data_IF_016793531707
#
_entry.id   IF_016793531707
#
_cell.length_a   1.000
_cell.length_b   1.000
_cell.length_c   1.000
_cell.angle_alpha   90.00
_cell.angle_beta   90.00
_cell.angle_gamma   90.00
#
_symmetry.space_group_name_H-M   'P 1'
#
loop_
_entity.id
_entity.type
_entity.pdbx_description
1 polymer ?
#
# COMPACT_ATOMS: atom_id res chain seq x y z
N UNK A 1 -1.82 -3.37 -6.49
CA UNK A 1 -0.75 -3.07 -5.43
C UNK A 1 -1.28 -1.81 -4.59
N UNK A 2 -1.35 -1.85 -2.85
CA UNK A 2 -1.89 -0.85 -2.25
C UNK A 2 -1.05 -0.21 -2.06
N UNK A 3 -1.10 1.40 -1.26
CA UNK A 3 0.25 2.29 -0.97
C UNK A 3 -0.55 2.63 0.55
N UNK A 4 0.21 2.39 1.79
CA UNK A 4 -0.42 2.85 3.00
C UNK A 4 0.65 3.19 3.27
N UNK A 5 0.58 4.29 4.30
CA UNK A 5 1.31 5.12 5.80
C UNK A 5 1.76 4.24 6.84
N UNK A 6 3.21 4.10 7.19
CA UNK A 6 3.11 4.24 8.63
C UNK A 6 2.69 4.86 9.63
N UNK A 7 1.05 4.32 9.86
CA UNK A 7 0.29 5.18 10.71
C UNK A 7 -0.37 4.38 11.51
N UNK A 8 -1.04 3.93 12.83
CA UNK A 8 -2.23 3.68 13.77
C UNK A 8 -3.30 4.00 13.20
N UNK A 9 -3.30 5.01 12.36
CA UNK A 9 -4.62 5.46 12.25
C UNK A 9 -5.64 4.44 11.14
N UNK A 10 -6.57 4.59 10.96
CA UNK A 10 -7.77 4.08 9.94
C UNK A 10 -7.03 4.41 8.05
N UNK A 11 -6.84 3.73 7.71
CA UNK A 11 -6.18 3.80 6.15
C UNK A 11 -7.39 2.94 5.69
N UNK A 12 -8.13 4.45 4.10
CA UNK A 12 -8.67 3.43 3.28
C UNK A 12 -8.15 3.20 1.95
N UNK A 13 -8.54 2.14 1.51
CA UNK A 13 -8.12 1.87 0.03
C UNK A 13 -9.11 1.05 -1.23
N UNK A 14 -9.02 0.90 -1.96
CA UNK A 14 -10.04 0.06 -2.76
C UNK A 14 -9.29 -0.99 -3.56
N UNK A 15 -10.05 -1.98 -3.65
CA UNK A 15 -9.45 -3.05 -4.62
C UNK A 15 -10.96 -3.91 -5.35
N UNK A 16 -10.12 -4.62 -5.95
CA UNK A 16 -11.22 -5.05 -6.83
C UNK A 16 -11.63 -6.48 -6.68
N UNK A 17 -12.79 -7.05 -6.20
CA UNK A 17 -12.40 -8.37 -5.46
C UNK A 17 -12.27 -9.45 -7.09
N UNK A 18 -11.40 -10.73 -6.75
CA UNK A 18 -11.63 -11.49 -7.25
C UNK A 18 -12.23 -12.89 -7.60
N UNK A 19 -13.19 -12.68 -6.45
CA UNK A 19 -13.58 -14.27 -6.15
C UNK A 19 -15.18 -13.51 -5.37
N UNK A 20 -14.61 -13.45 -4.52
CA UNK A 20 -15.70 -12.87 -3.32
C UNK A 20 -15.95 -11.54 -3.16
N UNK A 21 -17.05 -11.06 -2.90
CA UNK A 21 -16.86 -9.65 -1.87
C UNK A 21 -17.21 -9.75 -0.81
N UNK A 22 -17.72 -9.97 -0.28
CA UNK A 22 -18.12 -10.65 1.24
C UNK A 22 -16.97 -10.78 1.97
N UNK A 23 -15.74 -9.99 2.22
CA UNK A 23 -14.72 -10.39 3.28
C UNK A 23 -14.96 -9.95 4.46
N UNK A 24 -14.47 -10.69 5.52
CA UNK A 24 -14.89 -10.43 6.79
C UNK A 24 -13.10 -10.56 7.84
N UNK A 25 -12.39 -11.11 6.64
CA UNK A 25 -10.86 -10.86 7.70
C UNK A 25 -10.17 -10.19 6.80
N UNK A 26 -8.84 -9.63 7.75
CA UNK A 26 -7.41 -9.66 6.79
C UNK A 26 -6.77 -9.88 7.77
N UNK A 27 -5.42 -10.90 6.87
CA UNK A 27 -4.00 -10.85 7.09
C UNK A 27 -2.94 -10.00 6.23
N UNK A 28 -2.36 -9.88 7.03
CA UNK A 28 -0.93 -8.93 6.08
C UNK A 28 0.44 -9.53 7.28
N UNK A 29 1.35 -9.72 6.01
CA UNK A 29 2.46 -10.30 6.42
C UNK A 29 3.50 -9.60 5.74
N UNK A 30 4.76 -9.24 6.70
CA UNK A 30 5.87 -8.62 6.13
C UNK A 30 6.73 -9.87 5.45
N UNK A 31 7.07 -9.19 4.08
CA UNK A 31 7.95 -9.70 3.21
C UNK A 31 9.23 -9.73 3.27
N UNK A 32 9.70 -9.06 4.27
CA UNK A 32 11.23 -9.01 4.36
C UNK A 32 11.58 -9.57 5.85
N UNK A 33 10.59 -10.00 6.64
CA UNK A 33 10.78 -10.67 8.20
C UNK A 33 9.69 -12.18 7.68
N UNK A 34 8.93 -11.85 7.08
CA UNK A 34 7.91 -13.44 6.84
C UNK A 34 7.25 -13.11 7.98
N UNK A 35 7.36 -12.36 8.89
CA UNK A 35 6.35 -12.38 10.00
C UNK A 35 4.83 -11.75 9.71
N UNK A 36 3.46 -12.65 10.06
CA UNK A 36 2.28 -11.46 10.43
C UNK A 36 2.35 -10.72 11.33
N UNK A 37 1.44 -9.38 11.08
CA UNK A 37 1.97 -8.03 11.66
C UNK A 37 0.74 -8.57 11.96
N UNK A 38 0.42 -7.11 13.21
CA UNK A 38 -0.93 -7.03 13.84
C UNK A 38 -1.91 -6.03 12.66
N UNK A 39 -2.86 -6.35 12.31
CA UNK A 39 -4.12 -5.53 11.38
C UNK A 39 -5.24 -5.46 12.08
N UNK A 40 -6.21 -4.76 11.87
CA UNK A 40 -7.60 -5.10 12.29
C UNK A 40 -8.45 -4.48 10.99
N UNK A 41 -9.45 -5.59 10.74
CA UNK A 41 -10.20 -5.14 9.51
C UNK A 41 -11.34 -4.69 10.31
N UNK A 42 -11.72 -3.39 9.75
CA UNK A 42 -12.76 -2.34 10.26
C UNK A 42 -14.14 -2.67 9.37
N UNK A 43 -13.70 -2.67 8.28
CA UNK A 43 -14.88 -2.63 7.20
C UNK A 43 -14.70 -2.60 6.00
N UNK A 44 -15.85 -3.22 5.14
CA UNK A 44 -15.71 -3.44 3.48
C UNK A 44 -16.87 -3.23 3.40
N UNK A 45 -17.40 -2.05 2.22
CA UNK A 45 -18.39 -1.44 1.34
C UNK A 45 -17.99 -2.03 0.02
N UNK A 46 -19.11 -3.27 -0.05
CA UNK A 46 -19.40 -3.59 -1.20
C UNK A 46 -20.21 -2.78 -2.52
N UNK A 47 -19.07 -2.05 -3.61
CA UNK A 47 -19.67 -1.14 -4.63
C UNK A 47 -19.61 -2.48 -6.01
N UNK A 48 -20.01 -2.09 -7.26
CA UNK A 48 -20.48 -3.07 -7.86
C UNK A 48 -19.32 -3.49 -8.66
N UNK A 49 -18.26 -2.61 -8.67
CA UNK A 49 -16.93 -3.36 -9.17
C UNK A 49 -15.72 -3.08 -8.00
N UNK A 50 -16.05 -2.45 -7.43
CA UNK A 50 -14.71 -1.74 -6.52
C UNK A 50 -15.46 -2.02 -5.06
N UNK A 51 -14.56 -2.72 -3.98
CA UNK A 51 -15.11 -2.33 -2.56
C UNK A 51 -14.09 -1.68 -1.94
N UNK A 52 -14.17 -0.92 -1.01
CA UNK A 52 -13.87 -0.16 -0.03
C UNK A 52 -13.41 -0.37 0.77
N UNK A 53 -12.33 -0.78 1.46
CA UNK A 53 -11.60 -1.62 2.42
C UNK A 53 -11.22 -0.69 3.83
N UNK A 54 -11.82 -0.48 4.73
CA UNK A 54 -10.78 0.32 5.94
C UNK A 54 -10.22 -0.71 6.89
N UNK A 55 -9.17 -0.56 7.40
CA UNK A 55 -7.97 -1.06 8.11
C UNK A 55 -7.35 -0.32 9.12
N UNK A 56 -6.50 -0.71 10.34
CA UNK A 56 -5.79 0.08 10.76
C UNK A 56 -4.64 -1.24 10.79
N UNK A 57 -3.35 -0.64 10.97
CA UNK A 57 -2.15 -1.60 10.55
C UNK A 57 -0.75 -0.98 10.79
N UNK A 58 -0.28 -2.20 11.64
CA UNK A 58 1.22 -1.47 12.33
C UNK A 58 2.47 -2.08 11.24
N UNK A 59 2.51 -1.37 10.08
CA UNK A 59 3.40 -1.27 9.49
C UNK A 59 4.70 -0.07 9.39
N UNK A 60 5.84 -0.62 8.53
CA UNK A 60 7.15 -0.45 8.72
C UNK A 60 7.61 0.71 7.43
N UNK A 61 7.78 1.71 7.08
CA UNK A 61 8.14 2.86 6.37
C UNK A 61 9.49 1.89 5.55
N UNK A 62 9.21 1.86 3.93
CA UNK A 62 9.97 1.15 3.26
C UNK A 62 10.01 -0.43 3.30
N UNK A 63 8.91 -1.00 3.63
CA UNK A 63 8.27 -2.23 3.81
C UNK A 63 7.84 -2.77 2.54
N UNK A 64 7.62 -4.09 1.45
CA UNK A 64 6.20 -4.67 1.32
C UNK A 64 6.03 -5.57 2.39
N UNK A 65 4.59 -6.10 1.82
CA UNK A 65 3.32 -6.89 2.58
C UNK A 65 3.02 -7.19 1.70
N UNK A 66 2.81 -8.94 1.69
CA UNK A 66 1.22 -9.58 1.35
C UNK A 66 -0.11 -9.11 2.30
N UNK A 67 -1.13 -9.17 1.48
CA UNK A 67 -2.46 -8.58 2.69
C UNK A 67 -3.26 -9.99 1.43
N UNK A 68 -3.81 -10.89 2.65
CA UNK A 68 -5.30 -11.66 2.11
C UNK A 68 -6.46 -11.21 2.78
N UNK A 69 -7.31 -11.31 2.24
CA UNK A 69 -8.49 -11.23 2.43
C UNK A 69 -9.14 -12.42 2.21
N UNK A 70 -9.91 -12.85 3.17
CA UNK A 70 -10.52 -13.76 3.61
C UNK A 70 -12.59 -13.68 3.86
N UNK A 71 -13.05 -14.75 3.72
CA UNK A 71 -14.21 -14.76 4.06
C UNK A 71 -14.78 -16.25 4.68
N UNK A 72 -14.97 -16.08 6.13
CA UNK A 72 -14.64 -17.22 6.46
C UNK A 72 -14.07 -18.59 6.39
N UNK A 73 -12.81 -18.00 6.29
CA UNK A 73 -11.09 -18.61 6.49
C UNK A 73 -11.24 -19.10 4.79
N UNK A 74 -11.70 -18.98 4.03
CA UNK A 74 -11.63 -18.99 2.50
C UNK A 74 -11.18 -17.75 1.73
N UNK A 75 -9.93 -18.13 0.95
CA UNK A 75 -9.52 -16.52 0.42
C UNK A 75 -10.50 -15.74 -0.69
N UNK A 76 -10.16 -15.10 -0.37
CA UNK A 76 -10.84 -13.91 -1.80
C UNK A 76 -10.52 -13.04 -2.30
N UNK A 77 -9.43 -12.55 -1.72
CA UNK A 77 -8.47 -11.86 -2.85
C UNK A 77 -6.91 -11.40 -2.19
N UNK A 78 -6.11 -11.67 -2.65
CA UNK A 78 -4.59 -10.96 -2.53
C UNK A 78 -4.29 -9.91 -3.51
N UNK A 79 -3.29 -9.33 -2.78
CA UNK A 79 -2.58 -8.14 -3.12
C UNK A 79 -0.84 -7.63 -2.21
N UNK A 80 -0.69 -7.07 -2.72
CA UNK A 80 0.70 -6.48 -2.06
C UNK A 80 0.41 -5.13 -1.55
N UNK A 81 1.22 -4.67 -0.67
CA UNK A 81 1.25 -3.50 0.09
C UNK A 81 2.71 -2.61 -0.15
N UNK A 82 2.79 -1.85 -0.18
CA UNK A 82 3.60 -0.96 -0.14
C UNK A 82 3.60 0.01 0.73
N UNK A 83 4.70 0.12 2.14
CA UNK A 83 4.98 1.51 2.97
C UNK A 83 5.42 2.45 2.80
N UNK A 84 4.78 3.56 2.27
CA UNK A 84 5.25 4.97 2.50
C UNK A 84 5.02 6.14 3.12
N UNK A 85 5.76 6.56 3.27
CA UNK A 85 5.00 8.19 3.95
C UNK A 85 5.54 9.42 3.23
N UNK A 86 6.33 9.17 2.04
CA UNK A 86 6.70 9.50 0.94
C UNK A 86 5.70 9.99 -0.03
N UNK A 87 5.52 11.87 -0.37
CA UNK A 87 4.06 11.83 -1.71
C UNK A 87 4.62 10.85 -2.69
N UNK A 88 3.53 10.25 -3.18
CA UNK A 88 3.82 9.34 -4.56
C UNK A 88 3.97 9.83 -5.47
N UNK A 89 3.52 11.15 -6.12
CA UNK A 89 4.07 12.12 -7.29
C UNK A 89 5.78 12.13 -6.98
N UNK A 90 6.09 12.08 -5.97
CA UNK A 90 7.82 12.69 -5.74
C UNK A 90 8.23 11.36 -5.43
N UNK A 91 7.71 10.61 -5.32
CA UNK A 91 8.42 8.92 -4.72
C UNK A 91 9.78 8.75 -5.23
N UNK A 92 10.74 8.73 -4.05
CA UNK A 92 12.54 8.11 -4.51
C UNK A 92 12.56 7.13 -3.48
N UNK A 93 13.11 6.11 -3.93
CA UNK A 93 13.95 5.18 -3.48
C UNK A 93 15.41 5.37 -2.84
N UNK A 94 15.71 6.63 -2.67
CA UNK A 94 17.07 7.65 -2.80
C UNK A 94 16.33 8.73 -1.51
N UNK A 95 14.75 8.82 -1.14
CA UNK A 95 14.51 10.13 -1.00
C UNK A 95 15.21 10.54 0.29
N UNK A 96 16.01 11.99 0.21
CA UNK A 96 17.00 12.46 1.29
C UNK A 96 18.48 11.58 1.33
N UNK A 97 18.53 10.54 0.46
CA UNK A 97 20.16 10.04 0.84
C UNK A 97 21.00 10.70 0.05
N UNK A 98 20.73 11.21 -1.42
CA UNK A 98 21.91 11.75 -1.86
C UNK A 98 21.66 13.38 -2.00
N UNK A 99 22.65 14.67 -2.13
CA UNK A 99 22.35 15.81 -3.01
C UNK A 99 22.03 15.73 -4.35
N UNK A 100 21.25 15.93 -4.59
CA UNK A 100 21.11 16.13 -6.16
C UNK A 100 21.49 17.49 -6.86
N UNK A 101 22.89 17.00 -7.59
CA UNK A 101 23.46 18.24 -8.29
C UNK A 101 22.27 18.20 -9.28
N UNK A 102 21.94 19.78 -9.47
CA UNK A 102 20.91 20.13 -10.70
C UNK A 102 22.01 20.73 -11.82
N UNK A 103 22.61 20.69 -12.66
CA UNK A 103 22.78 21.73 -14.09
C UNK A 103 21.65 22.16 -14.81
N UNK A 104 21.78 23.47 -15.06
CA UNK A 104 20.57 24.05 -16.21
C UNK A 104 21.47 23.87 -17.12
N UNK A 105 20.97 23.43 -18.04
CA UNK A 105 20.85 22.84 -19.84
C UNK A 105 20.64 24.30 -20.43
N UNK A 106 21.72 25.16 -20.09
CA UNK A 106 21.69 26.32 -21.20
C UNK A 106 22.38 26.11 -22.19
N UNK A 107 21.81 25.87 -23.00
CA UNK A 107 21.99 25.49 -24.97
C UNK A 107 22.37 26.98 -25.25
N UNK A 108 23.51 27.30 -26.14
CA UNK A 108 23.62 28.64 -26.70
C UNK A 108 23.25 28.56 -28.22
N UNK A 109 22.53 29.29 -28.55
CA UNK A 109 22.00 29.33 -30.40
C UNK A 109 22.89 30.68 -30.55
N UNK A 110 23.44 30.47 -31.35
CA UNK A 110 24.37 31.20 -32.55
C UNK A 110 23.06 31.78 -33.94
N UNK A 111 22.81 32.87 -33.64
CA UNK A 111 22.04 33.44 -34.90
C UNK A 111 22.77 33.62 -36.32
#
# INVERSE_FOLDING_TARGET
MIILQESQQQQTFKIVPTRIANINQMVVKDEQTNTTVTSTFVSNTIGDYVNTIIGQFSLKQNHFYTIEFKSNGVLCHKDRIFCTNQNIDTFSVNNQQYTPNSTTNTYIVYE
#
